data_IF_563615974821
#
_entry.id   IF_563615974821
#
_cell.length_a   1.000
_cell.length_b   1.000
_cell.length_c   1.000
_cell.angle_alpha   90.00
_cell.angle_beta   90.00
_cell.angle_gamma   90.00
#
_symmetry.space_group_name_H-M   'P 1'
#
loop_
_entity.id
_entity.type
_entity.pdbx_description
1 polymer ?
#
# COMPACT_ATOMS: atom_id res chain seq x y z
N UNK A 1 0.57 -23.85 -10.29
CA UNK A 1 1.45 -24.01 -9.78
C UNK A 1 2.59 -22.52 -9.93
N UNK A 2 3.15 -23.28 -10.96
CA UNK A 2 3.87 -21.72 -11.97
C UNK A 2 3.13 -20.53 -12.41
N UNK A 3 2.13 -20.44 -12.97
CA UNK A 3 1.37 -19.52 -13.72
C UNK A 3 1.12 -18.77 -12.13
N UNK A 4 0.90 -19.22 -10.79
CA UNK A 4 0.68 -18.70 -9.79
C UNK A 4 1.81 -17.44 -9.00
N UNK A 5 3.05 -18.35 -9.48
CA UNK A 5 4.63 -18.08 -9.16
C UNK A 5 4.77 -16.61 -10.14
N UNK A 6 4.31 -17.04 -11.82
CA UNK A 6 4.39 -15.71 -11.91
C UNK A 6 3.58 -14.31 -11.83
N UNK A 7 2.24 -14.54 -11.20
CA UNK A 7 1.67 -13.71 -11.30
C UNK A 7 1.72 -13.18 -9.84
N UNK A 8 2.40 -13.41 -8.93
CA UNK A 8 3.37 -12.75 -7.78
C UNK A 8 4.38 -11.85 -8.08
N UNK A 9 5.55 -12.62 -9.23
CA UNK A 9 6.34 -11.88 -9.29
C UNK A 9 6.23 -10.80 -10.20
N UNK A 10 5.39 -10.90 -10.96
CA UNK A 10 5.05 -9.69 -12.15
C UNK A 10 4.34 -8.74 -11.50
N UNK A 11 3.47 -9.03 -10.30
CA UNK A 11 3.08 -7.91 -9.58
C UNK A 11 3.79 -7.55 -8.80
N UNK A 12 5.02 -7.78 -8.27
CA UNK A 12 5.50 -7.42 -7.35
C UNK A 12 6.84 -6.59 -7.91
N UNK A 13 7.07 -7.25 -8.75
CA UNK A 13 7.85 -6.21 -10.12
C UNK A 13 7.55 -5.02 -9.95
N UNK A 14 6.64 -4.92 -10.30
CA UNK A 14 5.65 -3.38 -11.09
C UNK A 14 5.39 -2.72 -9.72
N UNK A 15 4.79 -3.58 -8.37
CA UNK A 15 4.70 -2.37 -7.65
C UNK A 15 5.97 -2.35 -6.50
N UNK A 16 6.96 -2.49 -6.90
CA UNK A 16 8.65 -2.31 -6.15
C UNK A 16 8.98 -1.42 -7.00
N UNK A 17 9.04 -1.38 -8.67
CA UNK A 17 9.24 -0.46 -9.33
C UNK A 17 8.36 0.93 -9.03
N UNK A 18 7.35 1.21 -9.09
CA UNK A 18 5.98 1.78 -8.34
C UNK A 18 6.63 2.60 -7.39
N UNK A 19 6.51 2.03 -6.24
CA UNK A 19 7.26 2.48 -4.79
C UNK A 19 8.66 3.40 -4.86
N UNK A 20 9.53 2.71 -5.80
CA UNK A 20 10.48 2.78 -5.79
C UNK A 20 10.59 4.50 -6.32
N UNK A 21 10.23 4.56 -7.35
CA UNK A 21 10.02 6.21 -8.55
C UNK A 21 8.74 6.94 -7.58
N UNK A 22 7.65 6.68 -7.17
CA UNK A 22 7.23 7.53 -6.25
C UNK A 22 7.96 8.11 -4.44
N UNK A 23 8.55 7.06 -4.64
CA UNK A 23 9.59 7.65 -3.14
C UNK A 23 10.49 8.36 -3.79
N UNK A 24 11.42 8.17 -5.03
CA UNK A 24 12.54 9.42 -5.45
C UNK A 24 11.70 11.05 -6.04
N UNK A 25 10.52 10.44 -6.01
CA UNK A 25 9.74 12.13 -6.13
C UNK A 25 8.82 12.97 -5.04
N UNK A 26 9.03 12.29 -3.96
CA UNK A 26 7.97 12.65 -3.07
C UNK A 26 8.51 12.40 -1.92
N UNK A 27 9.62 11.52 -1.30
CA UNK A 27 10.17 11.20 -0.19
C UNK A 27 10.82 12.59 0.60
N UNK A 28 11.19 13.54 -0.41
CA UNK A 28 12.13 14.73 0.00
C UNK A 28 11.62 16.27 -0.11
N UNK A 29 10.23 16.02 -0.01
CA UNK A 29 9.29 16.79 -0.25
C UNK A 29 8.85 17.67 1.32
N UNK A 30 8.97 16.71 1.94
CA UNK A 30 8.56 17.32 3.21
C UNK A 30 9.80 16.63 4.11
N UNK A 31 10.72 17.78 5.46
CA UNK A 31 11.59 17.36 5.65
C UNK A 31 11.48 16.21 6.59
N UNK A 32 10.55 16.14 7.56
CA UNK A 32 10.31 15.21 8.47
C UNK A 32 8.98 14.08 8.34
N UNK A 33 8.76 14.06 7.18
CA UNK A 33 7.50 12.97 6.94
C UNK A 33 8.01 12.29 5.47
N UNK A 34 8.16 11.05 4.86
CA UNK A 34 8.49 10.96 3.95
C UNK A 34 7.10 10.49 3.07
N UNK A 35 6.55 11.77 2.21
CA UNK A 35 5.38 11.41 1.53
C UNK A 35 5.31 10.48 0.41
N UNK A 36 6.50 9.95 -0.19
CA UNK A 36 5.92 8.72 -1.24
C UNK A 36 6.18 7.51 -0.15
N UNK A 37 6.25 7.20 1.32
CA UNK A 37 5.87 5.99 1.61
C UNK A 37 4.65 6.08 2.04
N UNK A 38 4.05 7.85 2.73
CA UNK A 38 2.95 7.46 3.15
C UNK A 38 2.16 7.02 2.07
N UNK A 39 2.57 7.62 0.72
CA UNK A 39 1.14 7.95 -0.56
C UNK A 39 1.55 6.11 -0.79
N UNK A 40 2.17 5.60 -1.12
CA UNK A 40 2.11 4.39 -1.44
C UNK A 40 1.86 3.26 -0.35
N UNK A 41 1.96 3.39 0.77
CA UNK A 41 0.94 2.73 1.87
C UNK A 41 -0.51 3.13 2.03
N UNK A 42 -1.04 3.99 1.51
CA UNK A 42 -2.58 4.60 1.35
C UNK A 42 -3.17 4.44 0.42
N UNK A 43 -2.86 4.36 -0.75
CA UNK A 43 -3.11 3.90 -2.11
C UNK A 43 -2.82 2.43 -2.31
N UNK A 44 -2.26 1.76 -1.56
CA UNK A 44 -2.28 0.41 -1.79
C UNK A 44 -3.03 -0.46 -0.62
N UNK A 45 -3.70 0.48 0.37
CA UNK A 45 -4.35 0.33 1.35
C UNK A 45 -5.81 0.44 0.20
N UNK A 46 -6.24 1.12 -0.46
CA UNK A 46 -7.39 1.29 -1.47
C UNK A 46 -7.46 0.20 -1.84
N UNK A 47 -6.10 0.31 -3.02
CA UNK A 47 -6.13 -0.71 -4.08
C UNK A 47 -6.57 -2.71 -3.17
N UNK A 48 -5.89 -2.56 -2.12
CA UNK A 48 -6.11 -3.92 -1.78
C UNK A 48 -7.84 -4.25 -1.08
N UNK A 49 -8.07 -3.07 -0.59
CA UNK A 49 -9.45 -2.95 -0.07
C UNK A 49 -10.40 -3.36 -1.13
N UNK A 50 -10.54 -2.37 -2.62
CA UNK A 50 -10.98 -2.27 -3.75
C UNK A 50 -11.43 -4.05 -4.57
N UNK A 51 -9.87 -4.33 -4.28
CA UNK A 51 -9.75 -5.63 -4.87
C UNK A 51 -10.18 -6.80 -4.24
N UNK A 52 -9.69 -6.80 -3.14
CA UNK A 52 -10.54 -7.84 -1.81
C UNK A 52 -12.44 -7.76 -2.52
N UNK A 53 -12.88 -6.94 -2.52
CA UNK A 53 -13.93 -6.47 -2.64
C UNK A 53 -14.46 -6.86 -4.03
N UNK A 54 -13.94 -7.07 -4.73
CA UNK A 54 -14.42 -7.02 -6.47
C UNK A 54 -14.26 -8.40 -6.13
N UNK A 55 -12.95 -9.41 -5.93
CA UNK A 55 -12.91 -10.59 -6.06
C UNK A 55 -13.82 -11.75 -5.24
N UNK A 56 -14.51 -11.11 -4.34
CA UNK A 56 -15.66 -11.74 -3.21
C UNK A 56 -16.30 -12.48 -4.25
N UNK A 57 -16.70 -11.98 -5.26
CA UNK A 57 -18.21 -11.96 -6.40
C UNK A 57 -17.51 -12.50 -7.53
N UNK A 58 -16.51 -12.56 -7.84
CA UNK A 58 -15.47 -12.68 -9.57
C UNK A 58 -15.60 -13.85 -10.02
N UNK A 59 -15.76 -14.34 -10.33
CA UNK A 59 -15.97 -15.98 -11.18
C UNK A 59 -14.53 -15.74 -12.58
N UNK A 60 -13.55 -15.06 -11.47
CA UNK A 60 -12.00 -15.01 -12.61
C UNK A 60 -10.76 -15.75 -11.91
N UNK A 61 -10.04 -15.65 -12.45
CA UNK A 61 -9.10 -17.06 -12.41
C UNK A 61 -8.12 -16.28 -11.19
N UNK A 62 -8.29 -17.34 -9.84
CA UNK A 62 -7.42 -16.80 -8.71
C UNK A 62 -5.80 -16.40 -8.58
N UNK A 63 -5.43 -16.18 -10.04
CA UNK A 63 -4.03 -15.64 -10.43
C UNK A 63 -4.07 -13.96 -10.59
N UNK A 64 -5.45 -13.51 -10.40
CA UNK A 64 -5.08 -11.77 -10.61
C UNK A 64 -5.44 -11.43 -9.61
N UNK A 65 -6.43 -12.22 -8.29
CA UNK A 65 -5.54 -12.26 -6.49
C UNK A 65 -4.60 -12.19 -6.26
N UNK A 66 -3.63 -13.00 -6.83
CA UNK A 66 -2.53 -13.00 -6.35
C UNK A 66 -1.45 -12.22 -7.13
N UNK A 67 -1.91 -12.22 -8.38
CA UNK A 67 -1.13 -11.05 -9.09
C UNK A 67 -1.02 -9.48 -8.22
N UNK A 68 -2.55 -8.92 -7.87
CA UNK A 68 -2.88 -7.96 -7.47
C UNK A 68 -2.45 -7.70 -5.68
N UNK A 69 -2.78 -8.55 -4.96
CA UNK A 69 -2.95 -8.56 -3.62
C UNK A 69 -1.82 -9.20 -3.09
N UNK A 70 -1.22 -10.47 -3.30
CA UNK A 70 0.53 -10.87 -3.15
C UNK A 70 1.14 -9.90 -3.18
N UNK A 71 1.25 -10.03 -5.03
CA UNK A 71 2.55 -9.31 -5.93
C UNK A 71 2.33 -7.65 -5.99
N UNK A 72 1.51 -7.22 -6.55
CA UNK A 72 1.42 -5.70 -6.35
C UNK A 72 1.50 -5.06 -5.04
N UNK A 73 0.08 -5.16 -4.48
CA UNK A 73 0.51 -4.30 -3.07
C UNK A 73 1.44 -5.03 -2.43
N UNK A 74 1.71 -6.19 -2.02
CA UNK A 74 2.72 -6.64 -1.41
C UNK A 74 4.01 -5.96 -1.09
N UNK A 75 4.36 -5.73 -2.81
CA UNK A 75 5.63 -5.13 -2.83
C UNK A 75 5.56 -3.38 -2.89
N UNK A 76 4.58 -3.08 -3.48
CA UNK A 76 3.80 -1.26 -3.64
C UNK A 76 3.65 -0.60 -2.17
N UNK A 77 3.19 -1.62 -1.36
CA UNK A 77 3.67 -1.15 0.27
C UNK A 77 4.43 -1.57 1.17
N UNK A 78 5.21 -0.97 2.29
CA UNK A 78 6.49 -0.98 2.74
C UNK A 78 5.91 -0.77 4.25
N UNK A 79 6.20 -1.69 5.33
CA UNK A 79 5.84 -1.90 6.67
C UNK A 79 7.50 -1.80 6.89
N UNK A 80 8.35 -2.51 6.52
CA UNK A 80 9.98 -1.92 6.88
C UNK A 80 10.52 -0.25 6.89
N UNK A 81 10.05 0.27 5.65
CA UNK A 81 10.75 1.52 5.45
C UNK A 81 10.05 2.45 6.39
N UNK A 82 9.06 2.53 6.66
CA UNK A 82 8.00 2.69 7.52
C UNK A 82 8.43 3.03 9.22
N UNK A 83 9.29 1.60 9.42
CA UNK A 83 9.63 1.22 10.51
C UNK A 83 11.05 1.85 10.82
N UNK A 84 11.44 2.30 9.78
CA UNK A 84 13.01 2.53 9.71
C UNK A 84 12.84 4.43 9.71
N UNK A 85 11.77 4.76 9.14
CA UNK A 85 10.95 6.32 9.42
C UNK A 85 11.06 6.48 10.36
N UNK A 86 9.90 5.80 11.43
CA UNK A 86 9.82 6.13 12.57
C UNK A 86 10.88 5.96 13.89
N UNK A 87 11.67 5.08 13.59
CA UNK A 87 12.75 4.43 14.64
C UNK A 87 14.21 5.54 14.17
N UNK A 88 13.84 6.44 13.20
CA UNK A 88 14.78 7.46 12.98
C UNK A 88 14.53 8.40 13.68
N UNK A 89 13.42 9.08 13.14
CA UNK A 89 12.57 10.18 13.94
C UNK A 89 12.61 10.12 15.76
N UNK A 90 12.36 8.83 15.98
CA UNK A 90 12.88 8.66 17.62
C UNK A 90 14.36 8.85 18.42
N UNK A 91 14.98 8.31 16.95
CA UNK A 91 16.89 8.36 17.20
C UNK A 91 17.19 10.38 17.25
N UNK A 92 16.11 10.99 16.49
CA UNK A 92 16.56 12.05 16.38
C UNK A 92 15.81 13.23 17.49
N UNK A 93 15.14 12.74 18.26
CA UNK A 93 14.75 12.75 19.47
C UNK A 93 13.17 13.83 19.13
N UNK A 94 12.58 12.81 17.97
CA UNK A 94 11.36 14.15 17.07
C UNK A 94 10.11 12.97 17.11
N UNK A 95 9.50 12.95 18.60
CA UNK A 95 8.95 11.76 19.28
C UNK A 95 7.59 12.31 18.50
N UNK A 96 7.07 13.24 18.34
CA UNK A 96 5.86 14.00 18.26
C UNK A 96 5.44 13.81 16.40
N UNK A 97 6.68 13.93 16.04
CA UNK A 97 6.43 13.50 14.54
C UNK A 97 6.65 12.05 14.16
N UNK A 98 7.32 10.88 15.03
CA UNK A 98 7.52 9.45 14.75
C UNK A 98 6.15 9.25 15.08
N UNK A 99 4.99 9.67 16.50
CA UNK A 99 3.91 9.37 16.87
C UNK A 99 2.97 9.36 15.71
N UNK A 100 2.63 11.22 15.30
CA UNK A 100 2.01 11.82 13.73
C UNK A 100 2.06 10.45 12.84
N UNK A 101 3.35 9.97 12.56
CA UNK A 101 3.55 8.97 11.46
C UNK A 101 2.93 8.16 11.71
N UNK A 102 3.27 7.38 12.73
CA UNK A 102 2.68 6.00 13.15
C UNK A 102 0.91 5.94 13.11
N UNK A 103 0.97 6.91 13.41
CA UNK A 103 -1.09 7.27 13.06
C UNK A 103 -1.24 7.78 11.85
N UNK A 104 -0.65 8.33 10.63
CA UNK A 104 -0.96 8.60 9.77
C UNK A 104 -0.95 7.11 8.66
N UNK A 105 -0.03 6.02 9.30
CA UNK A 105 0.32 5.16 8.59
C UNK A 105 -1.05 4.00 8.77
N UNK A 106 -1.26 4.13 9.94
CA UNK A 106 -2.21 3.11 10.75
C UNK A 106 -3.59 3.62 10.54
N UNK A 107 -3.84 4.83 10.87
CA UNK A 107 -4.88 4.96 10.34
C UNK A 107 -5.24 5.04 9.18
N UNK A 108 -4.69 5.60 8.22
CA UNK A 108 -4.49 6.52 6.86
C UNK A 108 -4.59 5.00 6.28
N UNK A 109 -3.94 4.09 6.51
CA UNK A 109 -4.12 2.75 5.72
C UNK A 109 -5.65 2.23 6.04
N UNK A 110 -6.08 2.06 7.53
CA UNK A 110 -7.54 1.00 7.27
C UNK A 110 -8.56 2.08 6.86
N UNK A 111 -8.58 3.34 6.57
CA UNK A 111 -9.68 4.41 6.28
C UNK A 111 -9.53 4.10 4.48
N UNK A 112 -8.24 3.91 4.01
CA UNK A 112 -8.23 3.78 3.25
C UNK A 112 -8.63 2.59 2.12
N UNK A 113 -8.53 1.48 2.89
CA UNK A 113 -8.97 0.35 2.50
C UNK A 113 -10.57 0.10 2.88
N UNK A 114 -11.00 0.73 4.00
CA UNK A 114 -12.67 0.52 4.12
C UNK A 114 -13.13 1.59 2.84
N UNK A 115 -12.31 2.89 2.29
CA UNK A 115 -12.57 3.56 1.24
C UNK A 115 -13.04 2.70 -0.03
N UNK A 116 -11.82 1.62 -0.24
CA UNK A 116 -11.86 1.16 -1.43
C UNK A 116 -12.63 -0.08 -1.43
N UNK A 117 -13.09 -0.50 -0.38
CA UNK A 117 -13.94 -1.62 -0.59
C UNK A 117 -15.31 -1.10 -0.60
N UNK A 118 -15.67 -0.06 -0.11
CA UNK A 118 -17.00 1.09 -0.03
C UNK A 118 -17.17 1.60 -1.69
N UNK A 119 -16.51 1.64 -2.11
CA UNK A 119 -16.28 2.13 -3.56
C UNK A 119 -16.56 1.28 -4.80
N UNK A 120 -15.95 -0.30 -4.62
CA UNK A 120 -16.42 -1.17 -5.43
C UNK A 120 -18.23 -1.46 -5.29
N UNK A 121 -18.27 -1.66 -3.50
CA UNK A 121 -19.72 -1.87 -3.15
C UNK A 121 -20.67 -0.99 -4.17
N UNK A 122 -20.47 0.46 -4.09
CA UNK A 122 -21.18 1.78 -4.49
C UNK A 122 -21.36 1.40 -5.72
N UNK A 123 -20.31 1.16 -6.89
CA UNK A 123 -20.17 0.74 -8.38
C UNK A 123 -20.84 -0.45 -8.86
N UNK A 124 -21.23 -1.24 -7.43
CA UNK A 124 -22.27 -2.69 -7.94
C UNK A 124 -23.53 -2.34 -7.71
N UNK A 125 -23.80 -1.56 -6.66
CA UNK A 125 -25.14 -0.93 -6.62
C UNK A 125 -25.94 -0.17 -7.35
N UNK A 126 -25.26 0.49 -8.06
CA UNK A 126 -25.55 1.79 -9.32
C UNK A 126 -26.41 0.50 -10.43
#
# INVERSE_FOLDING_TARGET
>A
MYASLFSIALGSILGGWLRWFVGLKLNNLYPNIPMGTVFVNLVGGFVIGFAISYFANANISPNYKLFIVTGFCGAFTTFSTFSLEVLTLIQEGKLMVALSTIAIHVIGALIFTFLGMMSHHWLTQS
#
